data_IF_941137971475
#
_entry.id   IF_941137971475
#
_cell.length_a   1.000
_cell.length_b   1.000
_cell.length_c   1.000
_cell.angle_alpha   90.00
_cell.angle_beta   90.00
_cell.angle_gamma   90.00
#
_symmetry.space_group_name_H-M   'P 1'
#
loop_
_entity.id
_entity.type
_entity.pdbx_description
1 polymer ?
#
# COMPACT_ATOMS: atom_id res chain seq x y z
N UNK A 1 20.78 -46.96 -9.97
CA UNK A 1 19.60 -46.54 -8.88
C UNK A 1 19.01 -45.00 -9.11
N UNK A 2 17.94 -44.66 -9.42
CA UNK A 2 17.26 -44.25 -10.25
C UNK A 2 16.67 -43.44 -8.93
N UNK A 3 16.90 -42.42 -7.85
CA UNK A 3 16.54 -41.68 -6.97
C UNK A 3 15.32 -40.53 -7.17
N UNK A 4 13.90 -40.81 -7.30
CA UNK A 4 12.99 -40.23 -7.42
C UNK A 4 12.77 -39.09 -6.02
N UNK A 5 12.91 -37.76 -6.66
CA UNK A 5 12.16 -36.31 -5.86
C UNK A 5 11.06 -36.72 -6.01
N UNK A 6 10.34 -36.95 -4.68
CA UNK A 6 9.15 -37.05 -4.70
C UNK A 6 8.46 -35.50 -3.94
N UNK A 7 7.76 -35.08 -4.87
CA UNK A 7 7.29 -33.17 -4.85
C UNK A 7 6.22 -33.56 -3.49
N UNK A 8 7.05 -32.92 -2.19
CA UNK A 8 6.76 -32.72 -1.06
C UNK A 8 5.52 -31.12 -1.30
N UNK A 9 5.53 -30.62 -2.09
CA UNK A 9 4.82 -29.33 -2.21
C UNK A 9 3.76 -29.55 -2.82
N UNK A 10 2.94 -30.57 -3.33
CA UNK A 10 1.81 -30.15 -4.01
C UNK A 10 0.22 -30.61 -2.65
N UNK A 11 0.88 -31.21 -1.72
CA UNK A 11 -0.20 -31.34 -0.92
C UNK A 11 -0.18 -30.87 0.51
N UNK A 12 0.44 -29.83 0.83
CA UNK A 12 0.59 -29.11 1.72
C UNK A 12 -0.35 -27.66 1.43
N UNK A 13 -0.70 -27.59 -0.05
CA UNK A 13 -1.90 -26.39 -0.46
C UNK A 13 -3.22 -26.95 -1.00
N UNK A 14 -3.04 -27.96 -1.41
CA UNK A 14 -5.20 -28.38 -1.08
C UNK A 14 -5.59 -28.84 0.65
N UNK A 15 -4.28 -29.03 1.34
CA UNK A 15 -5.20 -29.29 2.88
C UNK A 15 -5.00 -27.68 3.31
N UNK A 16 -4.29 -27.15 3.17
CA UNK A 16 -4.81 -25.76 3.61
C UNK A 16 -5.64 -24.88 2.99
N UNK A 17 -6.08 -25.13 1.76
CA UNK A 17 -7.32 -24.25 0.98
C UNK A 17 -8.78 -25.49 1.44
N UNK A 18 -8.63 -26.28 2.07
CA UNK A 18 -9.74 -27.04 2.76
C UNK A 18 -9.91 -26.64 4.38
N UNK A 19 -8.79 -26.70 5.03
CA UNK A 19 -8.91 -25.91 6.73
C UNK A 19 -9.38 -24.20 6.30
N UNK A 20 -8.93 -23.72 5.34
CA UNK A 20 -9.33 -22.13 5.27
C UNK A 20 -10.58 -21.92 4.54
N UNK A 21 -11.45 -22.84 4.07
CA UNK A 21 -13.47 -22.76 3.64
C UNK A 21 -13.69 -22.83 5.56
N UNK A 22 -13.14 -23.62 6.47
CA UNK A 22 -13.81 -23.41 7.55
C UNK A 22 -13.77 -22.48 8.72
N UNK A 23 -12.99 -21.24 7.99
CA UNK A 23 -12.69 -19.86 8.84
C UNK A 23 -13.43 -19.02 7.74
N UNK A 24 -13.87 -19.11 6.78
CA UNK A 24 -14.54 -18.17 5.64
C UNK A 24 -16.00 -17.52 6.43
N UNK A 25 -16.08 -16.39 6.65
CA UNK A 25 -17.53 -16.31 6.79
C UNK A 25 -17.76 -15.77 5.70
N UNK A 26 -19.68 -15.84 5.20
CA UNK A 26 -20.39 -15.53 4.57
C UNK A 26 -20.93 -13.94 4.80
N UNK A 27 -20.74 -13.40 3.72
CA UNK A 27 -21.66 -12.18 4.05
C UNK A 27 -22.94 -12.30 4.10
N UNK A 28 -24.09 -11.16 4.71
CA UNK A 28 -25.34 -11.63 4.57
C UNK A 28 -26.25 -10.37 3.50
N UNK A 29 -25.63 -9.20 4.34
CA UNK A 29 -26.24 -7.91 3.84
C UNK A 29 -24.62 -6.95 4.31
N UNK A 30 -25.04 -5.89 3.37
CA UNK A 30 -24.21 -4.91 3.39
C UNK A 30 -25.09 -3.44 3.16
N UNK A 31 -25.22 -2.68 4.19
CA UNK A 31 -25.66 -1.25 3.78
C UNK A 31 -24.33 -0.16 3.48
N UNK A 32 -24.64 0.59 2.53
CA UNK A 32 -23.69 1.81 2.25
C UNK A 32 -24.17 2.73 3.01
N UNK A 33 -23.03 3.35 4.12
CA UNK A 33 -23.91 4.13 5.13
C UNK A 33 -23.27 5.58 4.14
N UNK A 34 -21.80 5.91 3.55
CA UNK A 34 -21.79 6.79 2.97
C UNK A 34 -21.12 6.60 1.62
N UNK A 35 -21.33 6.78 0.57
CA UNK A 35 -20.58 6.58 -0.95
C UNK A 35 -20.63 7.82 -1.85
N UNK A 36 -19.18 8.39 -1.78
CA UNK A 36 -18.66 9.18 -2.60
C UNK A 36 -17.82 8.51 -3.69
N UNK A 37 -17.31 9.54 -4.18
CA UNK A 37 -16.01 9.49 -5.05
C UNK A 37 -14.56 8.94 -4.09
N UNK A 38 -14.59 9.32 -2.42
CA UNK A 38 -13.56 9.20 -1.92
C UNK A 38 -13.43 7.95 -0.97
N UNK A 39 -14.75 7.40 -0.66
CA UNK A 39 -14.96 6.36 0.55
C UNK A 39 -15.84 6.10 0.53
N UNK A 40 -16.19 4.11 0.04
CA UNK A 40 -17.31 3.97 0.43
C UNK A 40 -17.43 3.29 1.77
N UNK A 41 -17.89 3.72 2.61
CA UNK A 41 -18.44 3.31 3.63
C UNK A 41 -19.46 2.57 4.34
N UNK A 42 -19.50 1.14 4.90
CA UNK A 42 -20.20 0.13 4.98
C UNK A 42 -20.47 -0.39 6.44
N UNK A 43 -21.43 -1.13 6.31
CA UNK A 43 -21.91 -1.95 7.56
C UNK A 43 -22.55 -3.22 7.09
N UNK A 44 -21.85 -4.34 7.20
CA UNK A 44 -22.59 -5.43 7.07
C UNK A 44 -22.60 -6.78 8.29
N UNK A 45 -23.45 -7.54 7.56
CA UNK A 45 -24.35 -8.63 8.90
C UNK A 45 -23.14 -10.28 8.14
N UNK A 46 -22.37 -10.61 9.13
CA UNK A 46 -21.52 -11.72 8.39
C UNK A 46 -22.28 -13.38 9.18
N UNK A 47 -22.25 -14.44 8.67
CA UNK A 47 -22.24 -15.57 8.87
C UNK A 47 -21.35 -16.54 9.51
N UNK A 48 -21.03 -16.48 10.50
CA UNK A 48 -19.61 -17.65 10.79
C UNK A 48 -19.59 -19.09 10.21
N UNK A 49 -18.59 -19.53 10.26
CA UNK A 49 -18.75 -21.08 9.93
C UNK A 49 -19.46 -21.92 11.19
N UNK A 50 -19.72 -21.56 12.59
CA UNK A 50 -20.56 -22.13 12.96
C UNK A 50 -22.02 -21.48 13.35
N UNK A 51 -22.45 -20.95 12.20
CA UNK A 51 -23.63 -20.94 11.94
C UNK A 51 -24.42 -19.60 12.40
N UNK A 52 -22.97 -18.98 13.71
CA UNK A 52 -23.71 -17.68 14.04
C UNK A 52 -23.73 -16.67 13.21
N UNK A 53 -24.84 -15.63 13.16
CA UNK A 53 -24.61 -14.70 13.06
C UNK A 53 -24.28 -13.04 13.44
N UNK A 54 -23.87 -12.35 13.07
CA UNK A 54 -23.37 -11.14 13.91
C UNK A 54 -23.15 -10.11 12.99
N UNK A 55 -23.68 -8.76 13.27
CA UNK A 55 -23.61 -7.56 12.90
C UNK A 55 -24.02 -6.43 14.17
N UNK A 56 -23.15 -5.38 14.23
CA UNK A 56 -22.72 -4.91 12.54
C UNK A 56 -21.05 -5.06 12.92
N UNK A 57 -20.67 -5.30 11.37
CA UNK A 57 -19.41 -4.83 10.89
C UNK A 57 -18.99 -3.89 9.92
N UNK A 58 -18.11 -3.11 10.23
CA UNK A 58 -17.85 -1.19 9.55
C UNK A 58 -16.41 -1.71 8.94
N UNK A 59 -16.98 -1.91 7.49
CA UNK A 59 -15.73 -1.67 6.86
C UNK A 59 -15.59 -0.13 5.72
N UNK A 60 -14.11 -0.15 5.23
CA UNK A 60 -14.57 0.74 4.02
C UNK A 60 -13.56 0.42 2.39
N UNK A 61 -13.93 1.05 1.42
CA UNK A 61 -13.22 1.15 0.51
C UNK A 61 -12.46 2.89 -0.02
N UNK A 62 -11.19 2.44 -0.36
CA UNK A 62 -10.57 3.64 -0.80
C UNK A 62 -9.75 2.95 -2.48
N UNK A 63 -9.47 4.07 -2.95
CA UNK A 63 -8.67 3.79 -3.78
C UNK A 63 -7.55 2.77 -3.44
N UNK A 64 -7.13 1.98 -4.26
CA UNK A 64 -5.72 1.66 -4.21
C UNK A 64 -4.39 2.73 -4.28
N UNK A 65 -3.16 2.40 -3.84
CA UNK A 65 -1.87 3.14 -4.08
C UNK A 65 -0.96 2.66 -3.90
N UNK A 66 0.21 3.41 -4.04
CA UNK A 66 1.77 3.51 -4.42
C UNK A 66 2.08 3.66 -2.93
N UNK A 67 3.58 3.44 -2.69
CA UNK A 67 4.49 4.11 -1.57
C UNK A 67 5.81 3.62 -2.59
N UNK A 68 6.73 4.55 -2.64
CA UNK A 68 7.98 4.78 -3.32
C UNK A 68 9.00 4.74 -2.72
N UNK A 69 10.04 3.75 -2.14
CA UNK A 69 11.22 4.00 -1.68
C UNK A 69 12.40 4.54 -2.34
N UNK A 70 12.54 6.05 -2.66
CA UNK A 70 13.18 6.53 -3.59
C UNK A 70 14.60 6.54 -3.36
N UNK A 71 15.59 6.56 -4.02
CA UNK A 71 16.49 7.14 -3.69
C UNK A 71 17.21 7.88 -4.53
N UNK A 72 18.44 8.99 -4.33
CA UNK A 72 19.04 9.51 -5.57
C UNK A 72 20.41 8.39 -5.55
N UNK A 73 20.96 9.79 -6.48
CA UNK A 73 22.55 8.69 -7.42
C UNK A 73 23.33 9.39 -5.84
N UNK A 74 23.19 10.02 -4.76
CA UNK A 74 24.26 9.69 -3.67
C UNK A 74 23.87 8.88 -2.58
N UNK A 75 22.50 8.41 -2.96
CA UNK A 75 21.96 6.93 -1.75
C UNK A 75 21.25 7.66 -0.85
N UNK A 76 20.58 8.83 -1.15
CA UNK A 76 20.11 9.69 0.08
C UNK A 76 18.59 9.29 -0.44
N UNK A 77 17.58 9.16 0.57
CA UNK A 77 16.58 8.88 0.45
C UNK A 77 15.29 10.18 0.03
N UNK A 78 14.69 10.06 -0.59
CA UNK A 78 13.47 11.30 -1.48
C UNK A 78 12.51 10.77 0.09
N UNK A 79 11.68 12.06 0.46
CA UNK A 79 11.00 12.06 1.48
C UNK A 79 10.10 12.88 1.45
N UNK A 80 8.92 12.79 1.70
CA UNK A 80 7.77 14.16 1.72
C UNK A 80 7.69 14.67 3.27
N UNK A 81 7.16 15.83 3.68
CA UNK A 81 6.62 15.76 4.90
C UNK A 81 5.18 16.96 4.20
N UNK A 82 3.86 16.02 4.96
CA UNK A 82 2.37 16.52 4.69
C UNK A 82 2.00 16.15 6.18
N UNK A 83 0.82 17.08 6.06
CA UNK A 83 -0.25 16.98 7.19
C UNK A 83 -1.22 15.50 6.89
N UNK A 84 -1.06 15.06 8.10
CA UNK A 84 -2.09 13.71 7.53
C UNK A 84 -3.48 13.93 8.92
N UNK A 85 -4.42 14.85 8.49
CA UNK A 85 -5.93 14.88 9.30
C UNK A 85 -6.34 13.54 10.42
N UNK A 86 -6.35 12.89 9.61
CA UNK A 86 -6.81 11.26 10.76
C UNK A 86 -6.03 11.55 12.01
N UNK A 87 -4.88 11.28 12.27
CA UNK A 87 -4.00 12.22 13.19
C UNK A 87 -3.82 13.15 13.82
N UNK A 88 -4.06 14.46 13.02
CA UNK A 88 -3.64 15.56 13.34
C UNK A 88 -2.33 16.12 13.55
N UNK A 89 -1.18 15.52 12.44
CA UNK A 89 0.01 15.74 12.56
C UNK A 89 0.47 15.78 11.20
N UNK A 90 1.98 16.78 11.25
CA UNK A 90 2.59 16.77 9.99
C UNK A 90 3.73 15.30 9.74
N UNK A 91 3.52 14.58 9.50
CA UNK A 91 4.38 13.21 9.06
C UNK A 91 5.33 13.37 7.92
N UNK A 92 6.46 12.71 8.53
CA UNK A 92 7.47 12.67 7.02
C UNK A 92 7.14 10.89 6.81
N UNK A 93 7.13 10.97 5.24
CA UNK A 93 6.31 9.75 4.25
C UNK A 93 7.47 9.59 3.05
N UNK A 94 7.50 8.32 2.74
CA UNK A 94 8.00 8.05 1.25
C UNK A 94 6.68 9.12 -0.07
N UNK A 95 7.41 9.35 -0.74
CA UNK A 95 6.42 9.77 -1.84
C UNK A 95 5.07 8.26 -2.24
N UNK A 96 3.70 8.70 -2.23
CA UNK A 96 2.82 7.90 -2.39
C UNK A 96 1.37 8.73 -2.56
N UNK A 97 0.54 8.18 -3.54
CA UNK A 97 -0.37 8.22 -4.49
C UNK A 97 -1.24 7.51 -4.79
N UNK A 98 -2.47 7.88 -5.33
CA UNK A 98 -3.54 6.83 -5.71
C UNK A 98 -3.21 6.76 -6.96
N UNK A 99 -3.96 4.96 -7.57
CA UNK A 99 -3.68 4.54 -8.26
C UNK A 99 -5.29 5.02 -9.29
N UNK A 100 -4.82 5.67 -10.33
CA UNK A 100 -5.68 6.27 -11.78
C UNK A 100 -6.48 5.08 -12.13
N UNK A 101 -7.70 4.78 -12.26
CA UNK A 101 -8.45 3.88 -13.20
C UNK A 101 -9.21 4.12 -14.01
N UNK A 102 -9.24 4.12 -15.53
CA UNK A 102 -10.23 4.58 -16.70
C UNK A 102 -11.42 3.88 -16.17
N UNK A 103 -11.42 2.71 -15.43
CA UNK A 103 -12.54 2.06 -15.79
C UNK A 103 -13.83 2.53 -14.90
N UNK A 104 -13.52 3.75 -14.54
CA UNK A 104 -14.93 4.67 -13.34
C UNK A 104 -15.23 4.15 -12.48
N UNK A 105 -14.36 2.80 -11.87
CA UNK A 105 -14.13 2.00 -10.31
C UNK A 105 -13.17 3.16 -9.77
N UNK A 106 -13.87 3.58 -8.59
CA UNK A 106 -13.04 4.44 -7.48
C UNK A 106 -12.53 3.47 -6.83
N UNK A 107 -13.16 2.03 -6.31
CA UNK A 107 -12.98 1.28 -5.32
C UNK A 107 -13.02 -0.11 -5.79
N UNK A 108 -11.53 -1.21 -5.41
CA UNK A 108 -11.49 -2.53 -5.56
C UNK A 108 -9.52 -2.79 -5.75
N UNK A 109 -9.92 -4.28 -5.73
CA UNK A 109 -8.25 -4.44 -5.64
C UNK A 109 -7.73 -4.63 -6.67
N UNK A 110 -6.73 -4.27 -7.02
CA UNK A 110 -5.31 -4.41 -7.85
C UNK A 110 -3.95 -4.54 -7.03
N UNK A 111 -4.17 -6.12 -7.90
CA UNK A 111 -2.57 -6.35 -7.55
C UNK A 111 -1.67 -5.66 -8.17
N UNK A 112 -0.78 -5.90 -8.16
CA UNK A 112 0.70 -5.26 -8.58
C UNK A 112 0.24 -4.99 -10.45
N UNK A 113 0.38 -4.40 -11.15
CA UNK A 113 0.19 -4.56 -12.76
C UNK A 113 1.12 -3.33 -13.17
N UNK A 114 1.15 -3.18 -14.60
CA UNK A 114 1.75 -2.05 -15.26
C UNK A 114 1.18 -0.71 -14.94
N UNK A 115 -0.10 -0.69 -14.22
CA UNK A 115 -0.66 0.19 -14.20
C UNK A 115 0.10 0.98 -12.51
N UNK A 116 0.08 0.16 -11.55
CA UNK A 116 0.81 0.44 -10.86
C UNK A 116 2.36 0.97 -10.10
N UNK A 117 2.90 0.51 -11.54
CA UNK A 117 4.51 1.06 -11.96
C UNK A 117 4.10 2.29 -12.77
N UNK A 118 3.11 2.60 -13.68
CA UNK A 118 2.93 4.32 -13.83
C UNK A 118 2.16 4.93 -12.98
N UNK A 119 1.39 4.61 -12.37
CA UNK A 119 1.07 5.62 -10.95
C UNK A 119 2.22 5.88 -10.29
N UNK A 120 3.14 5.14 -9.62
CA UNK A 120 3.94 5.29 -9.21
C UNK A 120 5.45 6.08 -9.64
N UNK A 121 5.43 6.05 -10.81
CA UNK A 121 6.49 7.34 -11.62
C UNK A 121 5.60 8.40 -11.98
N UNK A 122 4.42 8.32 -12.15
CA UNK A 122 4.04 9.86 -11.83
C UNK A 122 4.05 10.37 -10.51
N UNK A 123 3.45 9.72 -9.45
CA UNK A 123 3.55 10.29 -7.96
C UNK A 123 4.97 10.43 -7.58
N UNK A 124 5.78 9.77 -7.88
CA UNK A 124 7.25 10.52 -7.74
C UNK A 124 7.41 11.55 -8.17
N UNK A 125 6.81 11.76 -9.60
CA UNK A 125 7.56 13.01 -10.87
C UNK A 125 6.38 14.18 -10.13
N UNK A 126 5.17 14.10 -9.79
CA UNK A 126 4.52 14.94 -9.73
C UNK A 126 4.88 15.58 -7.88
N UNK A 127 4.64 14.27 -6.80
CA UNK A 127 4.95 14.95 -5.49
C UNK A 127 6.65 15.81 -5.51
N UNK A 128 7.70 15.01 -6.11
CA UNK A 128 8.90 14.97 -5.62
C UNK A 128 9.62 16.12 -6.76
N UNK A 129 9.37 16.02 -8.27
CA UNK A 129 10.07 16.37 -9.44
C UNK A 129 11.10 15.10 -10.23
N UNK A 130 11.08 13.84 -9.60
CA UNK A 130 12.11 13.51 -9.01
C UNK A 130 11.52 12.33 -10.62
N UNK A 131 12.84 11.48 -10.87
CA UNK A 131 12.52 9.89 -11.86
C UNK A 131 13.67 9.43 -11.96
N UNK A 132 13.25 8.02 -11.76
CA UNK A 132 14.26 6.91 -12.37
C UNK A 132 13.96 6.21 -13.27
N UNK A 133 15.23 5.18 -13.53
CA UNK A 133 14.59 4.03 -14.99
C UNK A 133 15.03 2.74 -13.71
N UNK A 134 15.12 2.83 -12.74
CA UNK A 134 15.48 1.34 -11.84
C UNK A 134 14.39 1.54 -10.89
N UNK A 135 13.56 0.81 -11.51
CA UNK A 135 12.45 0.12 -10.14
C UNK A 135 12.57 -1.60 -9.77
N UNK A 136 12.06 -1.60 -8.92
CA UNK A 136 11.71 -2.83 -8.39
C UNK A 136 10.63 -3.21 -7.48
N UNK A 137 9.50 -4.19 -7.90
CA UNK A 137 8.26 -4.28 -6.70
C UNK A 137 8.62 -5.00 -5.92
N UNK A 138 8.49 -4.55 -4.95
CA UNK A 138 8.73 -4.87 -3.25
C UNK A 138 7.32 -5.88 -3.37
N UNK A 139 6.07 -5.41 -2.84
CA UNK A 139 5.12 -5.87 -2.32
C UNK A 139 4.12 -5.46 -2.87
N UNK A 140 2.60 -6.24 -2.67
CA UNK A 140 1.89 -5.47 -2.74
C UNK A 140 0.73 -6.18 -1.51
N UNK A 141 0.13 -5.34 -1.06
CA UNK A 141 -0.51 -6.13 0.34
C UNK A 141 -1.53 -5.09 0.98
N UNK A 142 -2.59 -5.74 1.57
CA UNK A 142 -4.09 -5.12 1.80
C UNK A 142 -3.95 -3.72 3.33
N UNK A 143 -3.88 -2.40 3.00
CA UNK A 143 -3.86 -1.62 3.83
C UNK A 143 -3.83 -1.78 5.26
N UNK A 144 -5.00 -2.09 5.76
CA UNK A 144 -5.74 -2.47 6.85
C UNK A 144 -6.74 -3.76 6.50
N UNK A 145 -6.18 -4.67 6.69
CA UNK A 145 -6.94 -5.85 6.30
C UNK A 145 -8.16 -6.31 6.78
N UNK A 146 -8.55 -5.45 8.45
CA UNK A 146 -9.58 -6.01 9.45
C UNK A 146 -10.21 -5.11 8.68
N UNK A 147 -10.25 -3.89 8.01
CA UNK A 147 -11.56 -2.78 8.15
C UNK A 147 -11.57 -2.22 6.60
N UNK A 148 -10.58 -2.67 5.74
CA UNK A 148 -10.19 -1.84 4.66
C UNK A 148 -10.02 -2.83 3.58
N UNK A 149 -10.55 -2.46 1.99
CA UNK A 149 -10.41 -3.45 0.94
C UNK A 149 -9.41 -3.19 0.32
N UNK A 150 -8.75 -1.78 0.10
CA UNK A 150 -8.05 -1.32 -0.69
C UNK A 150 -6.34 -1.95 -0.55
N UNK A 151 -5.49 -1.75 -1.67
CA UNK A 151 -4.23 -2.69 -1.57
C UNK A 151 -2.90 -1.07 -1.60
N UNK A 152 -2.20 -1.26 -0.59
CA UNK A 152 -0.61 -0.66 -0.79
C UNK A 152 -0.04 -1.61 -2.27
N UNK A 153 0.70 -0.94 -2.92
CA UNK A 153 1.50 -1.03 -3.46
C UNK A 153 2.95 -0.52 -3.56
N UNK A 154 4.29 -1.51 -3.37
CA UNK A 154 5.49 -0.67 -2.36
C UNK A 154 6.28 -1.06 -3.67
N UNK A 155 6.87 -0.06 -4.35
CA UNK A 155 8.14 -0.28 -5.17
C UNK A 155 9.19 0.34 -4.90
N UNK A 156 10.33 0.00 -4.86
CA UNK A 156 11.45 1.13 -4.73
C UNK A 156 12.20 1.25 -6.07
N UNK A 157 12.41 2.88 -6.11
CA UNK A 157 13.20 3.06 -7.11
C UNK A 157 14.56 3.55 -6.65
N UNK A 158 15.67 3.54 -8.02
CA UNK A 158 16.87 3.69 -7.16
C UNK A 158 17.60 4.96 -8.44
N UNK A 159 18.47 5.17 -8.33
CA UNK A 159 19.53 6.48 -8.76
C UNK A 159 18.25 7.56 -9.26
N UNK A 160 17.33 8.04 -8.59
CA UNK A 160 16.05 9.07 -9.07
C UNK A 160 17.41 10.36 -9.40
N UNK A 161 16.69 11.13 -10.03
CA UNK A 161 17.69 12.21 -10.55
C UNK A 161 16.45 13.41 -10.85
N UNK A 162 16.78 14.50 -10.90
CA UNK A 162 15.59 15.77 -10.86
C UNK A 162 15.18 15.96 -11.90
N UNK A 163 14.29 15.62 -12.36
CA UNK A 163 13.53 15.70 -14.08
C UNK A 163 12.55 16.55 -14.47
N UNK A 164 11.73 17.41 -13.01
CA UNK A 164 10.52 18.59 -13.29
C UNK A 164 10.98 19.22 -11.73
N UNK A 165 9.80 20.10 -11.96
CA UNK A 165 9.20 20.47 -11.26
C UNK A 165 8.22 19.83 -10.45
N UNK A 166 7.63 19.98 -8.86
CA UNK A 166 6.98 19.40 -8.58
C UNK A 166 5.52 20.15 -9.25
N UNK A 167 4.54 19.21 -9.38
CA UNK A 167 3.05 19.69 -9.82
C UNK A 167 2.47 18.92 -8.78
N UNK A 168 1.90 19.45 -7.47
CA UNK A 168 0.94 19.07 -6.88
C UNK A 168 -0.48 19.21 -6.83
N UNK A 169 -1.69 18.49 -6.53
CA UNK A 169 -3.12 18.64 -6.92
C UNK A 169 -3.72 20.07 -5.70
N UNK A 170 -4.37 20.76 -6.20
CA UNK A 170 -5.27 21.02 -5.28
C UNK A 170 -5.61 21.19 -3.76
N UNK A 171 -5.35 20.06 -3.34
CA UNK A 171 -5.93 19.15 -1.85
C UNK A 171 -4.02 18.93 -1.65
N UNK A 172 -2.81 18.87 -2.13
CA UNK A 172 -2.06 18.61 -1.52
C UNK A 172 -0.99 19.64 -1.36
N UNK A 173 -0.52 19.35 -0.01
CA UNK A 173 0.43 20.68 0.88
C UNK A 173 1.25 19.44 1.25
N UNK A 174 2.87 19.81 0.23
CA UNK A 174 3.97 18.85 0.96
C UNK A 174 5.37 19.60 0.89
N UNK A 175 6.44 18.96 1.12
CA UNK A 175 7.26 19.53 1.46
C UNK A 175 8.73 18.31 0.74
N UNK A 176 9.46 18.85 -0.01
CA UNK A 176 10.62 17.51 -0.04
C UNK A 176 11.89 17.79 0.67
N UNK A 177 12.02 16.34 1.46
CA UNK A 177 13.04 16.35 2.01
C UNK A 177 13.89 14.96 1.75
N UNK A 178 15.32 15.05 1.72
CA UNK A 178 16.31 14.05 1.68
C UNK A 178 16.99 13.76 3.26
N UNK A 179 16.97 12.21 3.65
CA UNK A 179 17.75 11.38 4.57
C UNK A 179 18.72 11.04 4.37
N UNK A 180 19.35 10.62 5.38
CA UNK A 180 20.74 9.15 5.21
C UNK A 180 19.72 8.11 5.46
N UNK A 181 19.82 6.89 5.70
CA UNK A 181 19.53 5.60 5.74
C UNK A 181 19.60 6.09 7.68
N UNK A 182 20.53 6.45 7.87
CA UNK A 182 20.75 6.36 9.58
C UNK A 182 19.63 7.39 10.40
N UNK A 183 19.04 8.14 9.97
CA UNK A 183 18.12 9.28 9.76
C UNK A 183 16.53 8.75 9.69
N UNK A 184 16.68 7.95 8.74
CA UNK A 184 15.05 7.61 8.30
C UNK A 184 15.14 6.38 9.67
N UNK A 185 15.74 5.47 9.89
CA UNK A 185 16.12 4.20 10.72
C UNK A 185 16.09 5.27 12.87
N UNK A 186 16.42 6.33 12.53
CA UNK A 186 16.21 7.04 13.95
C UNK A 186 14.96 7.77 13.36
N UNK A 187 14.39 8.39 12.84
CA UNK A 187 13.04 8.83 12.59
C UNK A 187 12.29 7.86 12.92
N UNK A 188 12.30 6.92 12.45
CA UNK A 188 11.23 5.21 12.88
C UNK A 188 11.12 5.20 14.19
N UNK A 189 12.59 4.84 14.94
CA UNK A 189 12.41 4.68 16.20
C UNK A 189 11.94 5.62 17.29
N UNK A 190 12.39 6.84 17.22
CA UNK A 190 11.19 8.25 17.48
C UNK A 190 10.58 8.52 17.73
N UNK A 191 9.52 7.23 16.11
CA UNK A 191 8.51 7.34 16.29
C UNK A 191 7.55 9.22 15.16
N UNK A 192 8.86 9.64 14.80
CA UNK A 192 8.18 10.68 13.32
C UNK A 192 8.16 9.82 12.19
N UNK A 193 8.25 9.10 11.79
CA UNK A 193 8.26 8.28 10.75
C UNK A 193 6.69 7.48 10.63
N UNK A 194 5.62 8.01 11.11
CA UNK A 194 4.29 7.38 11.61
C UNK A 194 3.28 6.23 10.51
N UNK A 195 3.41 6.23 8.88
CA UNK A 195 2.69 5.60 8.56
C UNK A 195 3.51 4.53 7.94
N UNK A 196 2.60 3.36 8.81
CA UNK A 196 2.80 1.87 8.60
C UNK A 196 3.01 1.00 7.74
N UNK A 197 2.34 1.38 6.43
CA UNK A 197 2.82 0.85 5.19
C UNK A 197 4.24 1.51 4.78
N UNK A 198 4.66 2.48 4.96
CA UNK A 198 6.10 3.00 4.95
C UNK A 198 7.55 2.83 5.19
N UNK A 199 6.83 2.95 7.17
CA UNK A 199 7.53 1.87 7.78
C UNK A 199 8.04 0.33 7.40
N UNK A 200 6.92 -0.28 6.72
CA UNK A 200 7.10 -1.37 6.27
C UNK A 200 8.16 -1.67 4.58
N UNK A 201 7.45 -0.37 4.12
CA UNK A 201 8.18 -0.78 2.80
C UNK A 201 9.86 -0.14 3.15
N UNK A 202 10.37 0.32 3.68
CA UNK A 202 11.32 0.89 4.61
C UNK A 202 12.17 -0.62 4.83
N UNK A 203 11.68 -1.16 5.63
CA UNK A 203 12.02 -2.57 5.86
C UNK A 203 12.26 -3.72 5.10
N UNK A 204 11.35 -3.86 4.08
CA UNK A 204 11.43 -4.68 2.78
C UNK A 204 12.70 -4.02 1.82
N UNK A 205 12.95 -2.79 1.29
CA UNK A 205 13.68 -2.34 0.58
C UNK A 205 14.95 -2.68 1.46
N UNK A 206 15.23 -2.02 2.76
CA UNK A 206 16.66 -2.41 3.28
C UNK A 206 16.63 -3.73 3.58
N UNK A 207 15.81 -4.94 3.14
CA UNK A 207 16.38 -6.26 3.78
C UNK A 207 16.43 -7.00 2.60
N UNK A 208 17.31 -6.33 1.36
CA UNK A 208 17.42 -6.74 -0.42
C UNK A 208 18.58 -5.95 -0.65
#
# INVERSE_FOLDING_TARGET
>A
MSCRKTNKTDTNKADTNKADENLAWEEISTEHIVQDRWIDFRKSAYRYPDGRVFEPFYSYSRRDYVVIVASDTDGNYICVRQFRQGIKEVTTEFPAGGVERDDGREYGTTKASEETLEAAKRELMEETGYASDEWEHLLTIPSNATIADNYATVFRAKNCRLAGEQNLDETEVLQIYKYTEDEIETMIREGEFQQAVHVMAWLLAKGR
#
